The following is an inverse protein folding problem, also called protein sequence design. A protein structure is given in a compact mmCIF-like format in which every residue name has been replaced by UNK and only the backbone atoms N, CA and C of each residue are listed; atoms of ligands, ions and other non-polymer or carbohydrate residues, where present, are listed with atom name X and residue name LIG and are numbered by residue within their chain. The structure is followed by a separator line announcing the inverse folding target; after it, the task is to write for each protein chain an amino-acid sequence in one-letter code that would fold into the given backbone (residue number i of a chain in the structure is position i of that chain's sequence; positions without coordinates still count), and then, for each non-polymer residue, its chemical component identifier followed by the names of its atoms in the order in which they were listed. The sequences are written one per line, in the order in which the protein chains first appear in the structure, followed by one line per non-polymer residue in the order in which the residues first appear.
data_IF_523176304053
#
_entry.id   IF_523176304053
#
_cell.length_a   1.000
_cell.length_b   1.000
_cell.length_c   1.000
_cell.angle_alpha   90.00
_cell.angle_beta   90.00
_cell.angle_gamma   90.00
#
_symmetry.space_group_name_H-M   'P 1'
#
loop_
_entity.id
_entity.type
_entity.pdbx_description
1 polymer ?
#
# COMPACT_ATOMS: atom_id res chain seq x y z
N UNK A 1 18.26 26.90 -60.72
CA UNK A 1 17.88 26.92 -59.00
C UNK A 1 17.06 26.10 -58.67
N UNK A 2 17.26 24.80 -57.77
CA UNK A 2 16.26 23.82 -57.03
C UNK A 2 16.96 23.00 -56.27
N UNK A 3 17.66 23.14 -55.35
CA UNK A 3 18.49 22.27 -54.62
C UNK A 3 18.17 22.47 -52.84
N UNK A 4 17.71 23.42 -52.41
CA UNK A 4 17.78 23.67 -51.15
C UNK A 4 16.69 22.96 -50.48
N UNK A 5 15.49 22.82 -51.07
CA UNK A 5 14.34 22.27 -50.54
C UNK A 5 14.51 20.99 -49.87
N UNK A 6 15.24 20.30 -50.93
CA UNK A 6 15.37 18.61 -50.93
C UNK A 6 16.00 18.40 -49.43
N UNK A 7 16.90 19.13 -49.04
CA UNK A 7 18.13 19.25 -48.16
C UNK A 7 17.23 19.39 -46.69
N UNK A 8 16.24 20.58 -46.81
CA UNK A 8 15.34 20.60 -45.61
C UNK A 8 14.60 19.85 -45.14
N UNK A 9 13.90 19.14 -46.72
CA UNK A 9 12.82 18.28 -46.11
C UNK A 9 13.79 16.63 -45.22
N UNK A 10 14.60 16.43 -45.85
CA UNK A 10 15.35 15.12 -45.45
C UNK A 10 16.06 15.89 -43.93
N UNK A 11 15.93 16.57 -43.35
CA UNK A 11 16.18 17.13 -41.94
C UNK A 11 15.06 17.23 -41.03
N UNK A 12 14.05 17.39 -41.61
CA UNK A 12 12.49 17.37 -41.04
C UNK A 12 12.11 15.97 -41.01
N UNK A 13 12.65 14.87 -41.50
CA UNK A 13 12.39 13.86 -41.74
C UNK A 13 13.00 12.79 -39.90
N UNK A 14 14.39 12.96 -39.77
CA UNK A 14 15.42 12.91 -39.27
C UNK A 14 14.90 12.95 -37.49
N UNK A 15 14.48 14.67 -37.58
CA UNK A 15 13.77 15.28 -36.38
C UNK A 15 12.51 14.43 -35.59
N UNK A 16 11.77 13.72 -36.56
CA UNK A 16 10.30 13.46 -36.30
C UNK A 16 10.76 11.32 -35.61
N UNK A 17 11.67 10.81 -36.37
CA UNK A 17 12.20 9.32 -36.02
C UNK A 17 12.26 9.13 -34.41
N UNK A 18 12.55 9.79 -33.86
CA UNK A 18 13.53 9.92 -32.72
C UNK A 18 13.00 9.91 -31.21
N UNK A 19 11.73 10.67 -30.89
CA UNK A 19 11.00 10.56 -29.82
C UNK A 19 9.70 10.12 -29.51
N UNK A 20 9.96 8.97 -28.93
CA UNK A 20 8.83 8.06 -27.99
C UNK A 20 8.70 8.29 -26.96
N UNK A 21 7.80 8.89 -26.30
CA UNK A 21 7.58 9.31 -25.11
C UNK A 21 7.94 7.67 -24.21
N UNK A 22 8.41 8.07 -23.11
CA UNK A 22 8.80 7.39 -22.07
C UNK A 22 8.13 6.87 -21.61
N UNK A 23 7.87 5.14 -20.87
CA UNK A 23 6.47 5.32 -20.17
C UNK A 23 6.43 5.48 -18.42
N UNK A 24 5.36 5.72 -18.28
CA UNK A 24 5.45 5.88 -16.87
C UNK A 24 5.71 4.96 -16.02
N UNK A 25 6.82 5.19 -14.94
CA UNK A 25 7.15 4.45 -14.43
C UNK A 25 6.56 4.49 -12.58
N UNK A 26 6.50 3.06 -12.40
CA UNK A 26 5.84 3.06 -10.81
C UNK A 26 7.18 4.49 -10.18
N UNK A 27 6.50 4.87 -8.95
CA UNK A 27 7.24 5.62 -7.94
C UNK A 27 8.38 4.64 -6.89
N UNK A 28 9.46 5.41 -6.44
CA UNK A 28 10.52 4.32 -6.03
C UNK A 28 10.40 3.78 -4.57
N UNK A 29 9.14 5.11 -3.79
CA UNK A 29 8.67 5.18 -2.61
C UNK A 29 9.47 5.20 -1.32
N UNK A 30 9.38 5.13 -0.16
CA UNK A 30 10.91 4.78 0.75
C UNK A 30 11.61 3.85 0.59
N UNK A 31 12.82 4.19 0.91
CA UNK A 31 13.86 2.88 1.24
C UNK A 31 13.77 1.95 2.60
N UNK A 32 13.12 2.95 3.33
CA UNK A 32 12.79 1.98 4.55
C UNK A 32 11.80 1.75 5.06
N UNK A 33 10.53 1.92 3.84
CA UNK A 33 9.32 1.27 4.36
C UNK A 33 9.39 -0.34 3.66
N UNK A 34 10.50 -0.15 2.34
CA UNK A 34 10.57 -1.56 1.43
C UNK A 34 10.61 -2.76 2.19
N UNK A 35 9.68 -4.16 1.93
CA UNK A 35 9.92 -4.95 3.10
C UNK A 35 8.77 -5.30 2.96
N UNK A 36 8.35 -6.56 3.74
CA UNK A 36 7.26 -6.74 4.72
C UNK A 36 7.46 -7.05 6.30
N UNK A 37 6.11 -6.22 6.78
CA UNK A 37 5.99 -5.95 8.33
C UNK A 37 5.04 -6.61 8.61
N UNK A 38 5.17 -7.06 10.08
CA UNK A 38 4.35 -7.66 10.79
C UNK A 38 4.12 -6.90 12.38
N UNK A 39 2.81 -6.98 12.53
CA UNK A 39 2.28 -6.84 13.75
C UNK A 39 2.29 -7.46 14.70
N UNK A 40 3.02 -7.70 16.15
CA UNK A 40 2.73 -8.73 17.03
C UNK A 40 1.47 -8.38 18.20
N UNK A 41 0.75 -9.56 18.46
CA UNK A 41 -0.25 -9.36 19.32
C UNK A 41 0.60 -9.05 20.86
N UNK A 42 0.07 -8.27 21.33
CA UNK A 42 0.18 -8.00 22.57
C UNK A 42 -0.80 -8.73 23.68
N UNK A 43 -0.55 -8.87 24.98
CA UNK A 43 -1.29 -9.64 25.90
C UNK A 43 -2.26 -8.36 26.35
N UNK A 44 -2.36 -7.21 26.21
CA UNK A 44 -3.06 -6.12 26.25
C UNK A 44 -3.89 -6.49 25.27
N UNK A 45 -4.01 -6.25 24.19
CA UNK A 45 -5.09 -6.40 22.65
C UNK A 45 -5.87 -7.37 23.12
N UNK A 46 -5.35 -8.41 23.60
CA UNK A 46 -6.00 -9.46 23.90
C UNK A 46 -7.31 -9.53 24.74
N UNK A 47 -6.93 -8.00 25.93
CA UNK A 47 -7.93 -8.06 27.01
C UNK A 47 -9.37 -7.42 26.26
N UNK A 48 -8.96 -6.50 25.21
CA UNK A 48 -9.54 -5.45 24.58
C UNK A 48 -11.08 -6.52 23.32
N UNK A 49 -12.21 -5.93 23.80
CA UNK A 49 -13.90 -6.18 23.47
C UNK A 49 -13.11 -6.41 21.69
N UNK A 50 -12.66 -5.13 21.07
CA UNK A 50 -11.99 -5.77 19.42
C UNK A 50 -10.94 -5.10 19.16
N UNK A 51 -10.08 -5.64 18.55
CA UNK A 51 -8.72 -5.39 18.04
C UNK A 51 -8.52 -6.02 16.72
N UNK A 52 -7.29 -5.24 16.32
CA UNK A 52 -6.78 -5.79 15.18
C UNK A 52 -5.58 -5.95 14.57
N UNK A 53 -4.97 -6.92 14.39
CA UNK A 53 -3.53 -6.81 13.80
C UNK A 53 -3.29 -7.24 12.51
N UNK A 54 -2.32 -5.98 12.28
CA UNK A 54 -1.75 -5.57 10.64
C UNK A 54 -0.42 -6.84 10.16
N UNK A 55 -0.25 -6.88 8.60
CA UNK A 55 0.67 -7.30 7.90
C UNK A 55 0.48 -6.38 7.01
N UNK A 56 1.74 -5.71 7.03
CA UNK A 56 2.26 -5.20 5.63
C UNK A 56 3.00 -4.84 4.69
N UNK A 57 2.73 -5.55 3.58
CA UNK A 57 4.25 -5.03 2.24
C UNK A 57 4.08 -4.03 1.93
N UNK A 58 4.73 -3.58 1.49
CA UNK A 58 5.81 -2.21 0.71
C UNK A 58 6.51 -2.76 -0.42
N UNK A 59 6.30 -2.22 -1.48
CA UNK A 59 7.56 -2.49 -2.94
C UNK A 59 6.96 -0.95 -3.39
N UNK A 60 8.24 -0.43 -3.61
CA UNK A 60 8.26 0.58 -4.58
C UNK A 60 6.89 1.69 -3.89
N UNK A 61 6.21 2.30 -4.68
CA UNK A 61 5.52 2.94 -4.16
C UNK A 61 4.07 2.22 -3.72
N UNK A 62 3.57 1.35 -3.95
CA UNK A 62 2.84 0.38 -3.54
C UNK A 62 2.64 -0.27 -2.36
N UNK A 63 1.54 -0.53 -1.81
CA UNK A 63 1.37 -1.26 -0.72
C UNK A 63 0.10 -2.47 -0.57
N UNK A 64 0.19 -3.50 0.56
CA UNK A 64 -0.34 -4.24 0.43
C UNK A 64 -0.84 -4.35 2.27
N UNK A 65 -2.01 -4.35 2.77
CA UNK A 65 -2.31 -5.14 4.09
C UNK A 65 -3.11 -6.16 4.01
N UNK A 66 -3.40 -6.99 4.60
CA UNK A 66 -3.79 -7.77 5.83
C UNK A 66 -3.97 -7.54 7.22
N UNK A 67 -5.28 -6.98 7.34
CA UNK A 67 -5.74 -7.17 8.27
C UNK A 67 -6.48 -8.08 8.89
N UNK A 68 -6.26 -8.93 10.45
CA UNK A 68 -7.01 -9.70 10.92
C UNK A 68 -7.59 -8.99 12.33
N UNK A 69 -8.98 -9.27 12.21
CA UNK A 69 -9.64 -8.54 13.31
C UNK A 69 -10.62 -9.45 14.00
N UNK A 70 -9.99 -9.14 15.63
CA UNK A 70 -10.96 -10.19 16.87
C UNK A 70 -11.99 -9.21 17.20
N UNK A 71 -13.29 -10.06 17.58
CA UNK A 71 -13.93 -9.45 18.33
C UNK A 71 -14.36 -10.48 19.39
N UNK A 72 -14.40 -9.80 20.51
CA UNK A 72 -15.17 -10.97 21.78
C UNK A 72 -16.77 -11.17 21.50
N UNK A 73 -17.28 -9.87 20.91
CA UNK A 73 -18.70 -9.81 20.52
C UNK A 73 -19.07 -10.08 19.30
N UNK A 74 -19.63 -10.75 18.85
CA UNK A 74 -20.34 -11.07 17.86
C UNK A 74 -21.79 -10.47 17.07
N UNK A 75 -21.44 -9.06 16.65
CA UNK A 75 -22.35 -8.36 16.23
C UNK A 75 -22.43 -8.50 14.87
N UNK A 76 -21.82 -9.35 14.05
CA UNK A 76 -22.38 -9.73 12.86
C UNK A 76 -22.89 -11.07 12.75
N UNK A 77 -23.47 -11.50 11.41
CA UNK A 77 -24.40 -12.96 11.02
C UNK A 77 -23.12 -13.36 10.90
N UNK A 78 -23.38 -14.76 11.36
CA UNK A 78 -22.23 -15.45 12.06
C UNK A 78 -22.13 -16.26 10.74
N UNK A 79 -21.93 -16.47 9.27
CA UNK A 79 -21.61 -16.86 8.17
C UNK A 79 -20.21 -15.71 7.94
N UNK A 80 -20.80 -14.40 8.47
CA UNK A 80 -19.37 -13.19 8.18
C UNK A 80 -18.05 -13.21 8.70
N UNK A 81 -18.59 -13.42 10.22
CA UNK A 81 -17.05 -12.96 11.38
C UNK A 81 -16.84 -14.23 11.97
N UNK A 82 -17.14 -15.56 11.20
CA UNK A 82 -16.62 -16.58 11.85
C UNK A 82 -16.19 -16.97 13.37
N UNK A 83 -17.24 -16.48 14.28
CA UNK A 83 -17.06 -16.15 15.45
C UNK A 83 -16.50 -14.87 16.10
N UNK A 84 -16.95 -14.23 15.35
CA UNK A 84 -15.95 -12.81 15.69
C UNK A 84 -14.68 -12.68 15.13
N UNK A 85 -14.37 -13.53 14.06
CA UNK A 85 -12.86 -13.37 13.34
C UNK A 85 -12.94 -13.50 12.63
N UNK A 86 -12.30 -12.16 11.47
CA UNK A 86 -12.28 -12.25 9.83
C UNK A 86 -11.11 -11.32 9.48
N UNK A 87 -10.55 -11.49 8.41
CA UNK A 87 -9.78 -10.87 7.76
C UNK A 87 -9.89 -10.11 6.25
N UNK A 88 -9.46 -9.14 6.38
CA UNK A 88 -9.36 -8.48 5.56
C UNK A 88 -8.28 -7.12 4.66
N UNK A 89 -8.23 -7.53 3.24
CA UNK A 89 -7.59 -7.17 2.52
C UNK A 89 -7.51 -5.71 1.96
N UNK A 90 -6.17 -5.09 1.48
CA UNK A 90 -6.16 -4.00 1.28
C UNK A 90 -5.08 -3.86 0.22
N UNK A 91 -5.31 -3.12 -1.08
CA UNK A 91 -4.01 -2.53 -1.78
C UNK A 91 -3.71 -1.34 -2.27
N UNK A 92 -3.02 -0.82 -2.32
CA UNK A 92 -2.99 0.95 -3.27
C UNK A 92 -1.42 0.98 -3.09
N UNK A 93 -1.41 2.44 -3.28
CA UNK A 93 -0.33 3.46 -3.45
C UNK A 93 -0.46 4.11 -2.37
N UNK A 94 1.04 4.42 -1.62
CA UNK A 94 1.05 5.50 -0.61
C UNK A 94 1.79 6.47 -1.13
N UNK A 95 2.43 7.45 -0.24
CA UNK A 95 2.96 8.56 -0.20
C UNK A 95 3.42 8.99 1.22
N UNK A 96 4.92 9.15 1.61
CA UNK A 96 5.27 9.85 2.58
C UNK A 96 5.64 11.31 2.07
N UNK A 97 5.48 12.11 3.50
CA UNK A 97 5.82 13.50 2.99
C UNK A 97 6.18 13.85 4.88
N UNK A 98 7.25 14.45 5.09
CA UNK A 98 8.08 14.16 6.57
C UNK A 98 7.88 12.79 7.22
N UNK A 99 7.47 12.67 8.17
CA UNK A 99 6.80 11.95 9.03
C UNK A 99 5.55 11.55 8.57
N UNK A 100 5.14 11.73 7.97
CA UNK A 100 3.53 11.64 7.68
C UNK A 100 3.44 11.10 6.45
N UNK A 101 2.74 9.49 6.58
CA UNK A 101 2.61 8.23 5.43
C UNK A 101 1.04 8.07 5.35
N UNK A 102 0.84 8.62 3.76
CA UNK A 102 -0.83 8.15 3.45
C UNK A 102 -0.59 6.93 2.68
N UNK A 103 -1.61 5.96 3.11
CA UNK A 103 -1.97 4.91 2.36
C UNK A 103 -3.00 5.66 1.35
N UNK A 104 -3.34 5.46 0.36
CA UNK A 104 -4.57 5.41 -0.77
C UNK A 104 -5.06 4.10 -1.51
N UNK A 105 -5.69 3.32 -1.42
CA UNK A 105 -6.27 2.02 -1.97
C UNK A 105 -7.90 1.37 -2.10
N UNK A 106 -7.92 0.43 -2.18
CA UNK A 106 -9.20 -0.68 -2.23
C UNK A 106 -8.83 -1.49 -1.12
N UNK A 107 -10.22 -1.85 -0.53
CA UNK A 107 -10.68 -3.31 0.08
C UNK A 107 -10.41 -3.95 -1.25
N UNK A 108 -9.74 -5.79 -0.83
CA UNK A 108 -9.53 -6.25 -1.93
C UNK A 108 -10.13 -7.89 -1.11
N UNK A 109 -10.00 -8.83 -2.23
CA UNK A 109 -10.10 -10.24 -2.00
C UNK A 109 -8.91 -10.36 -1.38
N UNK A 110 -8.75 -12.03 -0.75
CA UNK A 110 -7.62 -12.34 -0.23
C UNK A 110 -6.09 -13.07 -1.40
N UNK A 111 -6.32 -12.14 -2.83
CA UNK A 111 -5.49 -12.64 -3.91
C UNK A 111 -5.26 -11.13 -3.85
N UNK A 112 -5.50 -10.15 -3.48
CA UNK A 112 -5.68 -8.46 -3.54
C UNK A 112 -6.11 -8.39 -5.24
N UNK A 113 -7.27 -8.47 -5.42
CA UNK A 113 -8.18 -8.70 -6.59
C UNK A 113 -9.14 -7.83 -5.92
N UNK A 114 -9.52 -6.62 -6.72
CA UNK A 114 -10.52 -5.66 -6.32
C UNK A 114 -12.06 -6.48 -5.88
N UNK A 115 -12.61 -6.30 -4.81
CA UNK A 115 -13.65 -6.61 -4.74
C UNK A 115 -14.92 -6.39 -6.00
N UNK A 116 -15.67 -7.18 -5.64
CA UNK A 116 -16.55 -6.56 -5.84
C UNK A 116 -17.66 -6.07 -4.71
N UNK A 117 -18.83 -5.58 -4.78
CA UNK A 117 -19.35 -5.03 -3.65
C UNK A 117 -20.06 -5.92 -2.88
N UNK A 118 -20.59 -6.67 -3.12
CA UNK A 118 -21.42 -8.01 -2.79
C UNK A 118 -20.34 -8.83 -1.88
N UNK A 119 -20.98 -8.95 -0.40
CA UNK A 119 -19.97 -9.38 0.74
C UNK A 119 -20.33 -8.81 2.28
N UNK A 120 -19.59 -9.53 3.10
CA UNK A 120 -20.09 -9.26 4.38
C UNK A 120 -19.20 -7.96 4.95
N UNK A 121 -18.19 -7.87 4.21
CA UNK A 121 -16.83 -7.31 4.67
C UNK A 121 -16.55 -5.75 4.02
N UNK A 122 -16.01 -4.94 4.66
CA UNK A 122 -15.56 -3.61 3.82
C UNK A 122 -15.36 -3.61 2.40
N UNK A 123 -15.92 -2.72 1.70
CA UNK A 123 -15.46 -2.57 0.06
C UNK A 123 -15.30 -1.14 -0.12
N UNK A 124 -14.99 -0.85 -1.28
CA UNK A 124 -14.72 0.06 -1.71
C UNK A 124 -13.79 0.78 -1.50
N UNK A 125 -13.10 2.45 -1.40
CA UNK A 125 -11.91 3.08 -1.31
C UNK A 125 -11.28 3.06 -0.08
N UNK A 126 -10.22 2.86 0.35
CA UNK A 126 -9.18 2.98 1.91
C UNK A 126 -8.37 4.15 1.38
N UNK A 127 -8.77 4.61 2.80
CA UNK A 127 -7.52 5.75 3.17
C UNK A 127 -7.24 6.23 4.62
N UNK A 128 -5.84 5.71 4.99
CA UNK A 128 -5.39 5.74 6.25
C UNK A 128 -4.10 7.10 6.08
N UNK A 129 -3.94 7.39 7.42
CA UNK A 129 -2.61 8.59 7.50
C UNK A 129 -1.97 7.70 8.62
N UNK A 130 -1.38 7.69 8.63
CA UNK A 130 -0.01 7.33 10.12
C UNK A 130 0.89 8.79 10.29
N UNK A 131 1.94 8.98 11.58
CA UNK A 131 2.69 9.58 11.48
C UNK A 131 4.06 8.05 11.85
N UNK A 132 4.48 8.08 11.47
CA UNK A 132 5.95 6.86 11.21
C UNK A 132 7.72 7.67 11.65
N UNK A 133 7.24 6.72 13.16
CA UNK A 133 8.20 6.78 14.06
C UNK A 133 9.56 5.55 13.70
N UNK A 134 11.04 5.76 12.80
CA UNK A 134 11.76 4.92 12.79
C UNK A 134 12.65 4.66 13.89
N UNK A 135 12.07 3.39 14.72
CA UNK A 135 12.84 3.44 16.31
C UNK A 135 13.85 2.34 16.23
N UNK A 136 13.96 1.52 15.34
CA UNK A 136 15.29 1.21 14.62
C UNK A 136 14.91 0.70 13.30
N UNK A 137 16.44 -0.01 12.35
CA UNK A 137 15.95 -0.85 11.39
C UNK A 137 14.79 -1.70 11.11
N UNK A 138 14.54 -2.56 11.72
CA UNK A 138 13.59 -3.22 12.00
C UNK A 138 11.99 -3.08 12.78
N UNK A 139 11.89 -1.67 13.34
CA UNK A 139 10.93 -1.44 14.28
C UNK A 139 10.30 -0.39 13.84
N UNK A 140 9.65 -0.05 13.31
CA UNK A 140 8.66 1.23 12.99
C UNK A 140 7.30 1.12 14.02
N UNK A 141 6.83 2.31 14.19
CA UNK A 141 5.61 2.59 15.49
C UNK A 141 4.79 3.88 14.50
N UNK A 142 3.73 2.99 13.72
CA UNK A 142 2.61 3.93 13.13
C UNK A 142 1.76 4.44 14.20
N UNK A 143 1.55 5.67 14.28
CA UNK A 143 0.02 6.53 15.06
C UNK A 143 -0.75 6.98 14.19
N UNK A 144 -1.94 6.74 14.10
CA UNK A 144 -2.82 7.11 12.78
C UNK A 144 -3.49 8.50 14.04
N UNK A 145 -4.46 9.69 12.92
CA UNK A 145 -4.54 10.82 13.77
C UNK A 145 -5.64 10.40 14.88
N UNK A 146 -5.94 9.97 14.82
CA UNK A 146 -7.08 9.39 16.19
C UNK A 146 -7.20 7.99 17.07
N UNK A 147 -6.08 7.44 16.55
CA UNK A 147 -5.39 6.40 17.51
C UNK A 147 -4.73 6.00 18.55
N UNK A 148 -5.54 6.23 19.56
CA UNK A 148 -5.28 6.01 21.04
C UNK A 148 -3.69 5.06 21.55
N UNK A 149 -4.08 3.92 20.81
CA UNK A 149 -2.57 2.55 20.32
C UNK A 149 -1.95 2.73 19.35
N UNK A 150 -0.49 3.19 19.22
CA UNK A 150 0.02 2.84 18.34
C UNK A 150 0.58 1.48 18.02
N UNK A 151 0.56 1.60 16.22
CA UNK A 151 0.62 -0.02 15.40
C UNK A 151 2.78 -0.05 15.91
N UNK A 152 2.83 -0.84 16.54
CA UNK A 152 4.20 -1.31 16.22
C UNK A 152 4.83 -2.46 15.48
N UNK A 153 5.42 -1.94 14.39
CA UNK A 153 5.28 -3.44 13.28
C UNK A 153 7.11 -3.53 12.72
N UNK A 154 7.18 -5.04 13.23
CA UNK A 154 8.38 -5.22 12.91
C UNK A 154 8.92 -6.20 11.65
N UNK A 155 10.17 -5.68 11.21
CA UNK A 155 10.18 -6.02 9.80
C UNK A 155 10.24 -7.76 9.88
N UNK A 156 9.93 -8.49 8.66
CA UNK A 156 9.69 -9.97 8.46
C UNK A 156 11.03 -9.97 7.57
N UNK A 157 10.73 -9.45 6.68
CA UNK A 157 11.91 -9.31 4.64
C UNK A 157 11.89 -8.31 4.80
N UNK A 158 12.90 -7.94 4.07
CA UNK A 158 13.45 -6.77 3.39
C UNK A 158 13.13 -6.79 1.68
N UNK A 159 12.71 -5.49 1.17
CA UNK A 159 13.01 -5.79 -0.37
C UNK A 159 13.39 -4.82 -0.98
N UNK A 160 14.12 -4.44 -2.25
CA UNK A 160 14.52 -3.11 -2.84
C UNK A 160 13.89 -3.22 -3.87
N UNK A 161 13.32 -2.52 -3.97
CA UNK A 161 12.62 -1.61 -5.33
C UNK A 161 13.22 -1.43 -6.79
N UNK A 162 12.95 -1.81 -7.62
CA UNK A 162 12.97 -1.95 -8.94
C UNK A 162 11.74 -1.64 -9.70
N UNK A 163 11.68 -0.01 -9.72
CA UNK A 163 10.76 0.12 -10.78
C UNK A 163 10.24 -0.25 -11.80
N UNK A 164 8.69 -0.18 -12.01
CA UNK A 164 8.34 -1.23 -13.30
C UNK A 164 7.29 0.10 -13.95
N UNK A 165 7.61 -0.21 -15.47
CA UNK A 165 6.69 1.16 -16.20
C UNK A 165 5.16 0.55 -15.80
N UNK A 166 3.97 1.12 -15.72
CA UNK A 166 2.65 1.56 -15.42
C UNK A 166 1.68 0.86 -16.50
#
# INVERSE_FOLDING_TARGET
MSKPLSFLLSALCLLTAACSFNPDLQGKGEAYLQGEWQQESTPVQKQLLNYSLYKFKFTCDSFFVTQQTFTKVNTGVDTCTNKGQWTEYIRGTYRQQNDTLRLKGFFCDANFRLKKYEGCFRSGPYEEVFKVTKQADTLLTLAGPSSVIPINIYRTQQYTCVPKPL
#
